data_IF_389869033784
#
_entry.id   IF_389869033784
#
_cell.length_a   1.000
_cell.length_b   1.000
_cell.length_c   1.000
_cell.angle_alpha   90.00
_cell.angle_beta   90.00
_cell.angle_gamma   90.00
#
_symmetry.space_group_name_H-M   'P 1'
#
loop_
_entity.id
_entity.type
_entity.pdbx_description
1 polymer ?
#
# COMPACT_ATOMS: atom_id res chain seq x y z
N UNK A 1 -17.75 -21.67 10.61
CA UNK A 1 -18.50 -21.39 9.21
C UNK A 1 -18.26 -22.47 8.20
N UNK A 2 -18.89 -23.07 7.47
CA UNK A 2 -18.93 -24.25 7.00
C UNK A 2 -19.57 -23.94 5.00
N UNK A 3 -18.43 -24.05 4.31
CA UNK A 3 -18.53 -23.40 2.79
C UNK A 3 -19.49 -24.53 2.08
N UNK A 4 -20.21 -23.93 1.39
CA UNK A 4 -21.25 -24.85 0.46
C UNK A 4 -20.61 -26.22 -0.36
N UNK A 5 -20.94 -27.15 -1.23
CA UNK A 5 -20.40 -28.19 -1.89
C UNK A 5 -20.13 -27.41 -2.99
N UNK A 6 -20.59 -26.81 -3.38
CA UNK A 6 -20.51 -25.46 -5.10
C UNK A 6 -18.76 -25.36 -4.58
N UNK A 7 -19.02 -23.89 -3.59
CA UNK A 7 -17.67 -23.65 -3.60
C UNK A 7 -16.51 -24.56 -2.92
N UNK A 8 -16.67 -25.83 -2.43
CA UNK A 8 -15.76 -27.19 -2.01
C UNK A 8 -15.82 -27.85 -3.56
N UNK A 9 -16.10 -27.38 -4.38
CA UNK A 9 -16.11 -27.70 -6.26
C UNK A 9 -15.37 -27.12 -6.95
N UNK A 10 -15.50 -25.69 -6.92
CA UNK A 10 -15.09 -24.60 -7.32
C UNK A 10 -13.46 -24.57 -6.84
N UNK A 11 -13.18 -25.27 -5.22
CA UNK A 11 -11.86 -25.03 -4.71
C UNK A 11 -11.08 -26.01 -5.61
N UNK A 12 -11.78 -27.43 -5.46
CA UNK A 12 -11.06 -28.62 -6.14
C UNK A 12 -10.51 -28.33 -7.93
N UNK A 13 -11.44 -27.53 -8.27
CA UNK A 13 -11.26 -27.20 -9.50
C UNK A 13 -9.83 -26.67 -10.08
N UNK A 14 -10.23 -25.23 -8.93
CA UNK A 14 -8.74 -24.77 -9.02
C UNK A 14 -7.76 -24.92 -8.27
N UNK A 15 -7.59 -25.80 -7.38
CA UNK A 15 -6.63 -26.25 -7.05
C UNK A 15 -5.80 -27.94 -8.09
N UNK A 16 -6.58 -28.44 -8.54
CA UNK A 16 -6.35 -28.86 -10.04
C UNK A 16 -5.62 -27.99 -11.07
N UNK A 17 -6.08 -27.07 -11.19
CA UNK A 17 -5.72 -26.55 -12.33
C UNK A 17 -4.42 -25.79 -12.23
N UNK A 18 -4.02 -25.37 -10.59
CA UNK A 18 -2.65 -24.88 -10.08
C UNK A 18 -1.62 -25.75 -9.99
N UNK A 19 -2.21 -26.28 -9.13
CA UNK A 19 -1.12 -27.91 -8.59
C UNK A 19 -1.39 -29.01 -9.31
N UNK A 20 -2.24 -29.38 -10.00
CA UNK A 20 -2.15 -30.77 -11.09
C UNK A 20 -2.61 -31.71 -9.96
N UNK A 21 -2.98 -31.79 -8.74
CA UNK A 21 -3.37 -33.00 -7.32
C UNK A 21 -4.86 -32.64 -7.72
N UNK A 22 -5.29 -33.86 -7.47
CA UNK A 22 -6.74 -34.31 -7.14
C UNK A 22 -7.27 -34.33 -5.78
N UNK A 23 -8.07 -33.17 -4.95
CA UNK A 23 -8.31 -33.48 -3.70
C UNK A 23 -9.19 -34.46 -3.49
N UNK A 24 -9.38 -34.88 -2.35
CA UNK A 24 -10.68 -35.70 -1.76
C UNK A 24 -11.69 -34.87 -1.49
N UNK A 25 -12.95 -34.40 -1.35
CA UNK A 25 -13.81 -33.79 -0.61
C UNK A 25 -13.93 -33.37 1.09
N UNK A 26 -12.86 -34.21 1.58
CA UNK A 26 -12.57 -34.23 2.98
C UNK A 26 -11.52 -32.94 3.36
N UNK A 27 -10.57 -33.31 2.53
CA UNK A 27 -9.44 -32.94 2.17
C UNK A 27 -9.79 -31.55 1.73
N UNK A 28 -10.38 -31.09 0.88
CA UNK A 28 -10.65 -29.99 0.01
C UNK A 28 -11.90 -29.26 0.71
N UNK A 29 -12.48 -29.82 1.80
CA UNK A 29 -13.55 -29.08 2.32
C UNK A 29 -12.58 -28.53 3.75
N UNK A 30 -11.63 -29.51 4.16
CA UNK A 30 -11.31 -29.20 5.46
C UNK A 30 -9.63 -27.68 5.11
N UNK A 31 -9.72 -27.43 3.95
CA UNK A 31 -8.36 -27.08 3.13
C UNK A 31 -9.05 -25.67 3.27
N UNK A 32 -9.78 -25.74 2.69
CA UNK A 32 -11.11 -24.24 2.36
C UNK A 32 -11.29 -23.97 3.27
N UNK A 33 -12.12 -23.96 4.09
CA UNK A 33 -12.27 -23.84 5.34
C UNK A 33 -11.24 -23.33 6.26
N UNK A 34 -9.77 -23.58 6.17
CA UNK A 34 -9.17 -23.41 6.58
C UNK A 34 -8.59 -22.19 6.19
N UNK A 35 -8.57 -21.64 4.89
CA UNK A 35 -8.24 -20.76 4.04
C UNK A 35 -8.65 -19.82 4.23
N UNK A 36 -10.34 -19.54 4.15
CA UNK A 36 -11.23 -18.60 4.74
C UNK A 36 -11.36 -17.94 6.30
N UNK A 37 -10.99 -18.97 6.98
CA UNK A 37 -10.85 -18.70 8.58
C UNK A 37 -9.17 -18.13 8.52
N UNK A 38 -7.56 -18.28 8.04
CA UNK A 38 -7.41 -17.15 8.23
C UNK A 38 -7.60 -15.84 7.34
N UNK A 39 -8.17 -16.22 6.28
CA UNK A 39 -8.20 -14.48 5.92
C UNK A 39 -8.94 -13.32 7.09
N UNK A 40 -10.25 -14.51 7.24
CA UNK A 40 -10.94 -13.69 8.49
C UNK A 40 -10.64 -13.32 9.09
N UNK A 41 -9.39 -13.96 10.20
CA UNK A 41 -8.92 -13.62 11.37
C UNK A 41 -7.69 -12.70 10.87
N UNK A 42 -6.65 -13.12 10.05
CA UNK A 42 -5.73 -12.42 10.13
C UNK A 42 -5.79 -11.29 9.02
N UNK A 43 -5.77 -11.16 7.85
CA UNK A 43 -6.43 -10.28 6.70
C UNK A 43 -7.29 -9.48 6.97
N UNK A 44 -8.54 -9.74 7.13
CA UNK A 44 -9.54 -8.68 7.24
C UNK A 44 -9.40 -7.91 8.70
N UNK A 45 -8.65 -8.43 9.76
CA UNK A 45 -7.92 -7.26 10.41
C UNK A 45 -6.69 -6.22 10.37
N UNK A 46 -6.12 -7.09 9.46
CA UNK A 46 -5.09 -5.75 9.00
C UNK A 46 -5.28 -4.75 8.04
N UNK A 47 -6.38 -5.07 7.38
CA UNK A 47 -6.78 -4.05 6.40
C UNK A 47 -7.65 -3.45 6.98
N UNK A 48 -8.55 -3.78 7.94
CA UNK A 48 -9.29 -2.49 9.14
C UNK A 48 -8.07 -1.30 9.92
N UNK A 49 -7.26 -1.88 10.31
CA UNK A 49 -6.40 -1.33 10.97
C UNK A 49 -5.99 0.04 9.84
N UNK A 50 -5.74 -0.70 8.43
CA UNK A 50 -5.11 0.30 7.84
C UNK A 50 -6.07 1.10 7.12
N UNK A 51 -6.93 0.92 7.17
CA UNK A 51 -8.68 2.06 6.75
C UNK A 51 -8.77 2.68 7.46
N UNK A 52 -8.90 2.23 8.80
CA UNK A 52 -8.78 3.24 10.53
C UNK A 52 -7.60 4.29 10.19
N UNK A 53 -6.47 4.11 9.98
CA UNK A 53 -5.43 5.08 10.22
C UNK A 53 -5.53 5.72 9.09
N UNK A 54 -5.74 5.44 7.73
CA UNK A 54 -5.63 6.20 6.59
C UNK A 54 -6.54 7.26 6.53
N UNK A 55 -7.93 7.20 7.73
CA UNK A 55 -9.09 7.43 7.90
C UNK A 55 -8.97 8.71 8.67
N UNK A 56 -7.85 8.17 10.10
CA UNK A 56 -7.42 9.32 11.04
C UNK A 56 -6.75 10.37 10.31
N UNK A 57 -5.52 10.16 9.54
CA UNK A 57 -4.89 10.83 8.77
C UNK A 57 -5.50 11.87 8.00
N UNK A 58 -6.30 11.62 7.37
CA UNK A 58 -7.10 12.66 6.44
C UNK A 58 -8.04 13.38 7.92
N UNK A 59 -8.62 13.19 8.87
CA UNK A 59 -9.35 13.80 9.48
C UNK A 59 -7.99 14.82 10.01
N UNK A 60 -6.88 14.18 10.40
CA UNK A 60 -5.89 15.03 11.23
C UNK A 60 -5.87 15.77 10.23
N UNK A 61 -5.38 15.83 9.05
CA UNK A 61 -5.09 16.90 7.92
C UNK A 61 -6.39 17.64 7.68
N UNK A 62 -7.74 17.30 7.78
CA UNK A 62 -8.60 18.36 7.72
C UNK A 62 -8.25 19.40 8.64
N UNK A 63 -8.38 18.72 9.80
CA UNK A 63 -8.04 19.51 11.11
C UNK A 63 -6.94 21.01 10.90
N UNK A 64 -6.37 20.55 10.11
CA UNK A 64 -5.00 21.47 9.74
C UNK A 64 -5.90 22.64 9.77
N UNK A 65 -5.54 24.08 10.37
CA UNK A 65 -6.28 25.26 9.93
C UNK A 65 -5.48 25.69 8.32
N UNK A 66 -6.43 26.52 7.18
CA UNK A 66 -5.67 26.31 5.72
C UNK A 66 -4.67 26.95 5.49
N UNK A 67 -4.03 28.13 6.65
CA UNK A 67 -2.84 29.16 6.63
C UNK A 67 -1.66 28.46 7.10
N UNK A 68 -1.61 27.12 7.87
CA UNK A 68 -0.68 25.78 8.14
C UNK A 68 -0.49 25.06 6.89
N UNK A 69 -1.65 24.60 6.53
CA UNK A 69 -1.37 23.73 5.36
C UNK A 69 -0.46 24.33 4.06
N UNK A 70 0.99 22.92 4.33
CA UNK A 70 1.89 23.90 3.70
C UNK A 70 1.84 23.27 2.32
N UNK A 71 1.65 24.14 1.04
CA UNK A 71 1.35 23.77 -0.36
C UNK A 71 2.86 23.68 -0.85
N UNK A 72 2.95 22.42 -0.63
CA UNK A 72 4.26 21.65 -1.11
C UNK A 72 4.78 21.83 -2.83
N UNK A 73 3.84 22.52 -3.66
CA UNK A 73 4.53 22.77 -4.83
C UNK A 73 4.79 23.27 -4.93
N UNK A 74 3.71 25.35 -4.06
CA UNK A 74 4.69 26.16 -4.06
C UNK A 74 5.95 26.25 -3.30
N UNK A 75 6.69 25.56 -2.48
CA UNK A 75 7.85 25.15 -1.36
C UNK A 75 8.36 24.61 -2.36
N UNK A 76 8.50 23.77 -3.51
CA UNK A 76 9.03 23.28 -4.49
C UNK A 76 9.78 24.56 -5.45
N UNK A 77 8.31 24.96 -5.71
CA UNK A 77 8.74 26.01 -6.31
C UNK A 77 9.74 27.03 -6.42
N UNK A 78 9.61 27.60 -4.80
CA UNK A 78 9.88 28.36 -4.29
C UNK A 78 11.80 28.05 -4.44
N UNK A 79 11.88 27.24 -3.45
CA UNK A 79 13.72 26.16 -3.57
C UNK A 79 13.48 25.96 -4.97
N UNK A 80 13.19 25.63 -5.98
CA UNK A 80 14.16 25.70 -7.29
C UNK A 80 14.34 27.00 -7.86
N UNK A 81 13.06 28.31 -7.87
CA UNK A 81 13.85 29.59 -8.07
C UNK A 81 14.98 30.32 -7.10
N UNK A 82 14.88 29.79 -5.46
CA UNK A 82 16.29 30.44 -5.11
C UNK A 82 17.65 29.39 -5.26
N UNK A 83 17.25 28.08 -6.13
CA UNK A 83 18.81 27.44 -6.62
C UNK A 83 19.20 27.99 -7.92
N UNK A 84 18.07 28.33 -8.84
CA UNK A 84 18.43 29.45 -9.75
C UNK A 84 19.02 30.56 -9.67
N UNK A 85 18.37 31.23 -9.17
CA UNK A 85 18.74 32.90 -8.26
C UNK A 85 20.19 32.50 -7.76
N UNK A 86 20.64 31.37 -6.93
CA UNK A 86 21.77 31.41 -6.18
C UNK A 86 23.17 30.90 -7.25
N UNK A 87 23.10 30.16 -8.94
CA UNK A 87 23.27 29.65 -9.66
C UNK A 87 24.07 30.83 -10.74
N UNK A 88 23.12 31.60 -10.62
CA UNK A 88 22.81 33.15 -11.69
C UNK A 88 23.73 34.06 -10.92
N UNK A 89 23.55 34.51 -9.74
CA UNK A 89 23.88 35.26 -8.76
C UNK A 89 25.41 35.36 -8.12
N UNK A 90 25.72 33.85 -7.82
CA UNK A 90 26.66 33.59 -7.35
C UNK A 90 27.36 32.21 -7.31
N UNK A 91 28.06 32.28 -8.77
CA UNK A 91 28.64 31.05 -10.05
C UNK A 91 29.95 30.40 -9.11
N UNK A 92 29.65 29.13 -8.67
CA UNK A 92 30.99 28.03 -8.49
C UNK A 92 32.30 28.71 -8.40
N UNK A 93 33.12 29.34 -8.54
CA UNK A 93 34.39 29.57 -8.10
C UNK A 93 34.60 28.69 -8.48
N UNK A 94 35.41 28.66 -9.78
CA UNK A 94 36.24 27.33 -10.25
C UNK A 94 37.27 27.05 -9.31
N UNK A 95 37.48 26.14 -8.22
CA UNK A 95 38.78 25.65 -7.52
C UNK A 95 40.08 25.64 -9.13
N UNK A 96 40.86 26.23 -9.20
CA UNK A 96 42.02 26.33 -9.61
C UNK A 96 42.69 25.07 -9.21
N UNK A 97 42.84 23.68 -9.70
CA UNK A 97 43.58 22.87 -9.49
C UNK A 97 44.91 22.95 -10.54
N UNK A 98 45.99 22.63 -9.71
CA UNK A 98 47.19 22.84 -10.37
C UNK A 98 47.86 22.05 -11.05
N UNK A 99 48.65 23.09 -12.04
CA UNK A 99 49.76 22.67 -12.41
C UNK A 99 50.62 24.04 -12.70
#
# INVERSE_FOLDING_TARGET
MRLSAKAIDEFKQLYKEKYGEELTDLVASEAANRLVRMIEIVYKPILKVDEVKCNQLKKEQEAIPEDQKRDFVKHLVEDAKVTEWKLKNNPPKHKKERM
#
